data_IF_140146460864
#
_entry.id   IF_140146460864
#
_cell.length_a   1.000
_cell.length_b   1.000
_cell.length_c   1.000
_cell.angle_alpha   90.00
_cell.angle_beta   90.00
_cell.angle_gamma   90.00
#
_symmetry.space_group_name_H-M   'P 1'
#
loop_
_entity.id
_entity.type
_entity.pdbx_description
1 polymer ?
#
# COMPACT_ATOMS: atom_id res chain seq x y z
N UNK A 1 -6.73 10.81 11.66
CA UNK A 1 -5.58 10.47 10.75
C UNK A 1 -6.18 10.54 9.25
N UNK A 2 -5.33 11.54 8.59
CA UNK A 2 -6.21 11.56 7.31
C UNK A 2 -5.27 10.38 6.57
N UNK A 3 -5.90 9.34 5.87
CA UNK A 3 -5.29 8.65 4.73
C UNK A 3 -4.64 9.59 3.64
N UNK A 4 -4.87 10.30 3.30
CA UNK A 4 -3.50 11.18 2.47
C UNK A 4 -2.51 11.61 2.89
N UNK A 5 -2.16 11.35 3.74
CA UNK A 5 -0.71 11.14 4.45
C UNK A 5 0.54 10.19 4.25
N UNK A 6 -0.45 9.12 4.31
CA UNK A 6 -0.01 7.78 4.02
C UNK A 6 0.03 7.26 2.34
N UNK A 7 -0.43 8.18 1.46
CA UNK A 7 -0.22 7.21 0.35
C UNK A 7 0.40 8.51 -0.52
N UNK A 8 0.99 8.20 -1.31
CA UNK A 8 2.09 8.95 -2.01
C UNK A 8 1.92 8.85 -3.87
N UNK A 9 1.48 9.85 -4.62
CA UNK A 9 1.24 9.78 -5.77
C UNK A 9 2.74 10.30 -6.55
N UNK A 10 3.53 9.84 -7.54
CA UNK A 10 4.80 9.92 -8.22
C UNK A 10 4.93 9.64 -9.41
N UNK A 11 4.80 10.60 -10.45
CA UNK A 11 4.68 10.40 -11.80
C UNK A 11 6.04 9.30 -11.98
N UNK A 12 7.30 9.63 -11.00
CA UNK A 12 8.50 8.60 -10.84
C UNK A 12 8.46 7.83 -10.49
N UNK A 13 7.35 7.60 -9.55
CA UNK A 13 7.63 5.88 -8.66
C UNK A 13 6.55 5.21 -9.48
N UNK A 14 6.80 4.12 -9.78
CA UNK A 14 5.55 3.27 -10.40
C UNK A 14 4.50 3.75 -11.07
N UNK A 15 5.01 4.78 -12.20
CA UNK A 15 4.29 5.17 -13.70
C UNK A 15 2.94 6.25 -13.10
N UNK A 16 3.48 6.78 -11.46
CA UNK A 16 2.17 7.46 -11.08
C UNK A 16 0.85 6.76 -10.56
N UNK A 17 1.18 5.83 -10.04
CA UNK A 17 0.26 4.75 -9.16
C UNK A 17 0.12 5.05 -7.81
N UNK A 18 -0.80 5.55 -7.19
CA UNK A 18 -0.83 5.65 -5.74
C UNK A 18 -0.62 4.15 -5.15
N UNK A 19 0.62 4.70 -4.10
CA UNK A 19 1.38 3.91 -3.73
C UNK A 19 1.47 3.95 -2.13
N UNK A 20 1.75 2.93 -1.18
CA UNK A 20 2.04 3.27 0.09
C UNK A 20 2.87 4.06 0.15
N UNK A 21 3.10 5.42 1.30
CA UNK A 21 4.27 6.42 1.48
C UNK A 21 4.96 5.52 1.84
N UNK A 22 6.33 6.06 0.90
CA UNK A 22 7.65 5.43 1.56
C UNK A 22 8.11 3.94 1.07
N UNK A 23 7.03 3.67 0.29
CA UNK A 23 7.36 2.29 -0.66
C UNK A 23 6.98 2.13 -2.05
N UNK A 24 7.13 0.99 -3.04
CA UNK A 24 6.41 0.80 -3.84
C UNK A 24 5.16 0.03 -4.12
N UNK A 25 4.58 -0.11 -2.90
CA UNK A 25 3.75 -1.24 -3.00
C UNK A 25 2.51 -0.01 -3.15
N UNK A 26 1.55 -0.50 -4.18
CA UNK A 26 0.48 0.10 -4.97
C UNK A 26 -0.84 -0.29 -3.66
N UNK A 27 -1.43 1.03 -3.59
CA UNK A 27 -2.89 0.98 -3.08
C UNK A 27 -3.47 -0.61 -3.37
N UNK A 28 -3.68 -0.65 -4.95
CA UNK A 28 -4.45 -1.63 -5.56
C UNK A 28 -3.69 -2.82 -5.59
N UNK A 29 -2.76 -3.40 -5.25
CA UNK A 29 -2.13 -4.73 -4.62
C UNK A 29 -3.01 -4.95 -3.54
N UNK A 30 -2.44 -4.14 -2.26
CA UNK A 30 -3.43 -4.05 -1.11
C UNK A 30 -4.68 -4.40 -0.63
N UNK A 31 -5.36 -3.79 -2.10
CA UNK A 31 -6.94 -4.09 -2.17
C UNK A 31 -7.02 -5.10 -2.78
N UNK A 32 -6.26 -5.95 -3.47
CA UNK A 32 -6.02 -7.24 -4.34
C UNK A 32 -6.31 -8.05 -3.11
N UNK A 33 -4.81 -7.71 -2.39
CA UNK A 33 -4.78 -9.09 -1.29
C UNK A 33 -6.13 -9.39 -0.48
N UNK A 34 -6.56 -7.83 -0.33
CA UNK A 34 -7.51 -7.91 0.73
C UNK A 34 -8.68 -8.78 -0.16
N UNK A 35 -9.10 -8.36 -1.37
CA UNK A 35 -9.77 -8.78 -1.96
C UNK A 35 -9.88 -10.49 -2.20
N UNK A 36 -8.37 -11.10 -2.24
CA UNK A 36 -7.96 -12.35 -1.98
C UNK A 36 -8.47 -12.93 -0.50
N UNK A 37 -8.72 -12.63 0.36
CA UNK A 37 -9.04 -13.10 1.66
C UNK A 37 -7.86 -13.14 2.58
N UNK A 38 -6.51 -12.04 2.38
CA UNK A 38 -5.91 -11.64 3.13
C UNK A 38 -6.24 -11.12 4.11
N UNK A 39 -5.93 -10.96 5.44
CA UNK A 39 -6.14 -10.01 6.73
C UNK A 39 -4.87 -8.52 6.78
N UNK A 40 -5.41 -7.61 7.25
CA UNK A 40 -4.50 -6.52 7.51
C UNK A 40 -2.89 -7.16 8.32
N UNK A 41 -3.30 -7.97 9.18
CA UNK A 41 -2.42 -8.11 9.83
C UNK A 41 -1.41 -9.50 9.26
N UNK A 42 -1.60 -9.85 8.13
CA UNK A 42 -0.72 -10.95 7.44
C UNK A 42 -0.25 -10.20 6.19
N UNK A 43 -0.83 -9.03 6.00
CA UNK A 43 -0.26 -8.09 4.79
C UNK A 43 0.71 -7.33 5.60
N UNK A 44 0.52 -6.74 6.66
CA UNK A 44 1.97 -6.36 7.67
C UNK A 44 2.68 -7.03 7.73
N UNK A 45 2.81 -8.58 8.00
CA UNK A 45 3.72 -9.48 8.28
C UNK A 45 4.62 -9.90 7.06
N UNK A 46 3.72 -10.14 6.23
CA UNK A 46 4.53 -10.29 4.80
C UNK A 46 5.33 -9.07 4.14
N UNK A 47 4.54 -7.76 4.48
CA UNK A 47 4.99 -6.66 3.57
C UNK A 47 5.36 -5.67 4.88
N UNK A 48 6.73 -5.77 5.51
CA UNK A 48 7.33 -5.12 6.37
C UNK A 48 6.98 -3.48 6.12
N UNK A 49 7.46 -2.75 4.86
CA UNK A 49 7.06 -1.78 5.06
C UNK A 49 5.75 -0.96 4.95
N UNK A 50 4.83 -1.90 5.29
CA UNK A 50 3.29 -1.33 5.44
C UNK A 50 3.24 -1.40 6.87
N UNK A 51 2.47 -0.58 7.17
CA UNK A 51 2.76 -0.23 8.67
C UNK A 51 0.72 -0.11 9.22
N UNK A 52 0.18 -0.27 9.99
CA UNK A 52 -1.15 -0.31 9.99
C UNK A 52 -1.65 1.65 10.79
#
# INVERSE_FOLDING_TARGET
>A
MDWRERISVDPGIRFGKACVGGTRIAVADVLGWLSAGMTAEEIVAEYPPITR
#
